data_IF_792242303418
#
_entry.id   IF_792242303418
#
_cell.length_a   1.000
_cell.length_b   1.000
_cell.length_c   1.000
_cell.angle_alpha   90.00
_cell.angle_beta   90.00
_cell.angle_gamma   90.00
#
_symmetry.space_group_name_H-M   'P 1'
#
loop_
_entity.id
_entity.type
_entity.pdbx_description
1 polymer ?
#
# COMPACT_ATOMS: atom_id res chain seq x y z
N UNK A 1 -16.82 -32.28 50.02
CA UNK A 1 -15.97 -31.17 49.58
C UNK A 1 -15.85 -32.55 48.29
N UNK A 2 -15.73 -34.00 48.53
CA UNK A 2 -15.90 -34.60 47.66
C UNK A 2 -16.99 -34.64 46.57
N UNK A 3 -18.50 -34.59 46.80
CA UNK A 3 -19.18 -34.24 46.13
C UNK A 3 -19.26 -32.86 45.13
N UNK A 4 -18.46 -31.69 45.06
CA UNK A 4 -18.29 -30.72 44.31
C UNK A 4 -17.38 -30.94 42.98
N UNK A 5 -16.75 -31.65 44.12
CA UNK A 5 -15.18 -31.88 43.25
C UNK A 5 -15.67 -32.84 41.71
N UNK A 6 -16.07 -34.21 42.07
CA UNK A 6 -16.81 -34.74 40.74
C UNK A 6 -17.86 -33.95 39.65
N UNK A 7 -18.54 -32.61 40.37
CA UNK A 7 -19.58 -31.97 39.42
C UNK A 7 -18.77 -31.47 38.32
N UNK A 8 -17.27 -30.48 38.81
CA UNK A 8 -16.25 -30.08 38.04
C UNK A 8 -15.82 -30.71 37.27
N UNK A 9 -15.33 -32.15 37.33
CA UNK A 9 -14.56 -32.48 36.50
C UNK A 9 -15.61 -33.44 35.47
N UNK A 10 -17.07 -33.45 35.90
CA UNK A 10 -18.37 -34.15 34.77
C UNK A 10 -18.31 -32.87 33.59
N UNK A 11 -18.64 -31.60 34.53
CA UNK A 11 -18.93 -30.52 33.17
C UNK A 11 -17.20 -30.51 32.43
N UNK A 12 -15.89 -30.37 32.78
CA UNK A 12 -14.84 -30.39 31.98
C UNK A 12 -14.55 -31.56 30.99
N UNK A 13 -15.57 -32.34 31.65
CA UNK A 13 -14.79 -34.09 30.69
C UNK A 13 -16.28 -33.66 29.56
N UNK A 14 -17.18 -33.55 30.11
CA UNK A 14 -18.19 -32.99 28.61
C UNK A 14 -17.88 -31.96 27.91
N UNK A 15 -17.30 -30.78 28.26
CA UNK A 15 -16.87 -29.81 27.68
C UNK A 15 -15.96 -30.08 26.61
N UNK A 16 -14.78 -31.13 26.62
CA UNK A 16 -13.90 -31.54 25.92
C UNK A 16 -14.41 -32.62 25.07
N UNK A 17 -15.41 -33.10 25.66
CA UNK A 17 -15.79 -33.74 24.52
C UNK A 17 -16.83 -33.39 23.23
N UNK A 18 -17.92 -32.23 23.67
CA UNK A 18 -18.16 -30.72 22.77
C UNK A 18 -17.20 -30.83 21.96
N UNK A 19 -15.74 -30.17 22.11
CA UNK A 19 -15.12 -29.64 21.26
C UNK A 19 -14.61 -30.69 20.40
N UNK A 20 -14.38 -31.63 20.93
CA UNK A 20 -13.67 -32.71 20.28
C UNK A 20 -14.82 -33.18 19.21
N UNK A 21 -16.02 -33.35 19.02
CA UNK A 21 -17.01 -33.75 17.92
C UNK A 21 -17.36 -32.46 17.41
N UNK A 22 -16.90 -30.74 17.41
CA UNK A 22 -17.52 -30.12 16.27
C UNK A 22 -15.81 -29.68 15.55
N UNK A 23 -14.83 -30.30 16.23
CA UNK A 23 -13.78 -30.33 15.65
C UNK A 23 -13.11 -31.23 14.38
N UNK A 24 -13.98 -32.45 14.48
CA UNK A 24 -14.45 -33.97 13.81
C UNK A 24 -15.21 -33.63 12.63
N UNK A 25 -16.25 -33.03 13.25
CA UNK A 25 -17.48 -32.01 12.01
C UNK A 25 -16.69 -31.25 11.16
N UNK A 26 -16.40 -30.61 11.72
CA UNK A 26 -15.64 -29.15 10.69
C UNK A 26 -14.43 -30.10 10.15
N UNK A 27 -13.63 -30.80 10.61
CA UNK A 27 -12.86 -31.68 10.15
C UNK A 27 -13.43 -32.24 8.79
N UNK A 28 -14.41 -33.12 8.81
CA UNK A 28 -15.18 -33.73 7.71
C UNK A 28 -15.99 -33.10 6.42
N UNK A 29 -16.66 -31.64 6.95
CA UNK A 29 -16.99 -31.23 5.97
C UNK A 29 -15.83 -30.23 5.43
N UNK A 30 -14.87 -29.78 5.53
CA UNK A 30 -13.63 -29.45 4.61
C UNK A 30 -13.02 -30.64 4.09
N UNK A 31 -13.21 -32.07 3.86
CA UNK A 31 -12.97 -32.72 3.41
C UNK A 31 -13.80 -33.24 2.10
N UNK A 32 -14.95 -32.94 2.50
CA UNK A 32 -16.37 -33.31 1.62
C UNK A 32 -15.84 -32.05 0.58
N UNK A 33 -15.90 -30.99 0.50
CA UNK A 33 -15.82 -29.74 0.17
C UNK A 33 -14.14 -30.13 -0.52
N UNK A 34 -13.30 -30.23 -0.07
CA UNK A 34 -12.16 -30.77 -0.98
C UNK A 34 -12.60 -31.99 -1.93
N UNK A 35 -13.35 -32.78 -1.46
CA UNK A 35 -13.62 -34.03 -2.96
C UNK A 35 -14.61 -33.22 -3.86
N UNK A 36 -15.34 -32.57 -3.25
CA UNK A 36 -16.08 -32.17 -4.37
C UNK A 36 -15.26 -30.70 -5.50
N UNK A 37 -14.55 -30.57 -4.95
CA UNK A 37 -14.12 -29.24 -5.86
C UNK A 37 -13.07 -30.32 -7.01
N UNK A 38 -12.45 -31.47 -5.92
CA UNK A 38 -11.24 -32.50 -7.31
C UNK A 38 -12.31 -32.83 -8.32
N UNK A 39 -13.72 -33.36 -8.17
CA UNK A 39 -14.82 -34.36 -8.72
C UNK A 39 -14.94 -33.25 -10.21
N UNK A 40 -15.14 -32.05 -9.33
CA UNK A 40 -15.51 -30.67 -10.46
C UNK A 40 -14.29 -30.23 -11.51
N UNK A 41 -12.96 -30.14 -11.11
CA UNK A 41 -11.74 -30.13 -12.10
C UNK A 41 -11.54 -31.47 -13.02
N UNK A 42 -11.79 -32.91 -12.59
CA UNK A 42 -12.10 -34.06 -13.27
C UNK A 42 -12.90 -33.64 -14.33
N UNK A 43 -14.04 -33.85 -14.21
CA UNK A 43 -15.33 -33.19 -14.78
C UNK A 43 -15.09 -32.27 -16.02
N UNK A 44 -14.15 -30.99 -15.92
CA UNK A 44 -13.55 -30.36 -16.98
C UNK A 44 -12.53 -30.75 -17.71
N UNK A 45 -12.06 -31.26 -17.10
CA UNK A 45 -10.85 -32.08 -17.66
C UNK A 45 -11.51 -33.46 -18.95
N UNK A 46 -12.58 -34.45 -18.37
CA UNK A 46 -13.18 -34.81 -19.51
C UNK A 46 -14.18 -34.50 -20.66
N UNK A 47 -14.14 -33.22 -20.80
CA UNK A 47 -15.32 -32.84 -21.23
C UNK A 47 -14.73 -32.05 -22.62
N UNK A 48 -13.41 -31.81 -22.48
CA UNK A 48 -12.37 -30.83 -23.39
C UNK A 48 -12.36 -32.23 -24.27
N UNK A 49 -12.25 -33.74 -23.97
CA UNK A 49 -11.76 -34.59 -25.32
C UNK A 49 -12.52 -35.08 -25.96
N UNK A 50 -13.59 -34.79 -26.41
CA UNK A 50 -14.76 -35.57 -27.14
C UNK A 50 -15.28 -34.38 -27.81
N UNK A 51 -15.01 -33.80 -29.26
CA UNK A 51 -15.38 -32.95 -30.00
C UNK A 51 -14.58 -32.61 -31.61
N UNK A 52 -14.44 -33.48 -32.60
CA UNK A 52 -14.22 -33.49 -34.25
C UNK A 52 -13.77 -32.60 -34.55
N UNK A 53 -12.69 -33.11 -35.55
CA UNK A 53 -11.95 -32.66 -36.69
C UNK A 53 -12.98 -32.45 -37.87
N UNK A 54 -13.20 -31.27 -38.32
CA UNK A 54 -13.33 -31.04 -39.60
C UNK A 54 -12.77 -29.71 -40.07
N UNK A 55 -11.51 -29.45 -40.89
CA UNK A 55 -11.57 -28.61 -42.43
C UNK A 55 -11.64 -27.40 -42.12
N UNK A 56 -10.54 -26.42 -41.99
CA UNK A 56 -10.43 -25.36 -43.22
C UNK A 56 -10.71 -24.20 -43.26
N UNK A 57 -10.24 -23.12 -42.92
CA UNK A 57 -9.64 -22.07 -43.23
C UNK A 57 -9.27 -21.01 -42.23
N UNK A 58 -8.30 -20.52 -42.30
CA UNK A 58 -7.09 -20.03 -41.08
C UNK A 58 -7.65 -18.68 -41.04
N UNK A 59 -7.80 -18.37 -39.65
CA UNK A 59 -7.64 -17.46 -38.97
C UNK A 59 -6.52 -17.82 -37.31
N UNK A 60 -5.85 -17.15 -37.48
CA UNK A 60 -4.55 -17.72 -36.42
C UNK A 60 -5.46 -16.92 -35.15
N UNK A 61 -5.70 -17.93 -33.93
CA UNK A 61 -5.55 -17.44 -32.87
C UNK A 61 -4.80 -16.42 -32.20
N UNK A 62 -5.16 -15.29 -32.01
CA UNK A 62 -4.41 -14.15 -31.69
C UNK A 62 -3.13 -14.73 -30.39
N UNK A 63 -2.39 -14.74 -30.53
CA UNK A 63 -0.83 -15.22 -29.36
C UNK A 63 -0.73 -14.58 -28.41
N UNK A 64 -1.38 -15.25 -27.19
CA UNK A 64 -1.05 -14.22 -26.25
C UNK A 64 0.25 -14.08 -26.30
N UNK A 65 0.91 -12.89 -26.45
CA UNK A 65 2.28 -12.16 -26.25
C UNK A 65 2.62 -12.17 -24.86
N UNK A 66 2.78 -13.14 -24.32
CA UNK A 66 3.61 -12.97 -23.03
C UNK A 66 5.06 -12.19 -22.90
N UNK A 67 4.64 -10.58 -23.43
CA UNK A 67 5.62 -9.43 -23.04
C UNK A 67 5.57 -9.61 -21.57
N UNK A 68 6.79 -10.59 -20.77
CA UNK A 68 7.24 -10.46 -19.44
C UNK A 68 7.87 -9.49 -19.07
N UNK A 69 7.50 -8.25 -19.53
CA UNK A 69 7.46 -6.60 -18.93
C UNK A 69 6.53 -5.83 -18.33
N UNK A 70 6.66 -5.29 -17.34
CA UNK A 70 5.17 -4.88 -16.28
C UNK A 70 5.11 -3.30 -17.71
N UNK A 71 4.34 -3.66 -17.96
CA UNK A 71 3.90 -2.49 -19.01
C UNK A 71 4.04 -1.23 -18.16
N UNK A 72 4.80 -0.54 -18.88
CA UNK A 72 5.59 1.05 -18.36
C UNK A 72 4.59 2.09 -18.95
N UNK A 73 3.38 1.24 -19.43
CA UNK A 73 1.94 2.36 -20.14
C UNK A 73 1.20 1.96 -18.72
N UNK A 74 0.85 3.43 -18.34
CA UNK A 74 -0.28 3.74 -17.52
C UNK A 74 -1.41 4.43 -18.16
N UNK A 75 -1.68 3.71 -19.59
CA UNK A 75 -3.07 4.02 -19.77
C UNK A 75 -2.85 2.41 -20.89
N UNK A 76 -2.19 1.82 -20.54
CA UNK A 76 -2.04 0.21 -20.81
C UNK A 76 -2.45 -0.40 -19.47
N UNK A 77 -2.34 0.05 -18.28
CA UNK A 77 -2.99 -0.64 -17.16
C UNK A 77 -4.45 -0.15 -16.64
N UNK A 78 -4.63 1.10 -17.11
CA UNK A 78 -5.99 1.73 -16.97
C UNK A 78 -6.73 1.09 -17.64
N UNK A 79 -6.74 0.28 -19.26
CA UNK A 79 -7.60 -0.22 -19.98
C UNK A 79 -7.68 -1.52 -19.54
N UNK A 80 -6.65 -2.38 -19.17
CA UNK A 80 -6.61 -3.49 -18.98
C UNK A 80 -7.92 -4.56 -17.58
N UNK A 81 -7.89 -3.03 -16.38
CA UNK A 81 -8.58 -3.34 -15.46
C UNK A 81 -9.75 -2.55 -14.45
N UNK A 82 -9.77 -1.58 -15.11
CA UNK A 82 -10.77 -0.21 -13.91
C UNK A 82 -11.82 0.27 -14.71
N UNK A 83 -12.01 -0.19 -16.25
CA UNK A 83 -12.60 0.33 -17.28
C UNK A 83 -11.99 1.09 -18.40
N UNK A 84 -12.85 1.79 -19.12
CA UNK A 84 -12.39 2.30 -19.96
C UNK A 84 -12.48 3.83 -19.60
N UNK A 85 -10.85 3.81 -20.09
CA UNK A 85 -9.81 5.24 -19.58
C UNK A 85 -10.67 6.44 -20.15
N UNK A 86 -10.68 7.10 -20.16
CA UNK A 86 -10.76 8.66 -20.69
C UNK A 86 -10.05 8.62 -21.94
N UNK A 87 -10.60 9.59 -23.23
CA UNK A 87 -9.98 9.21 -24.35
C UNK A 87 -8.75 10.09 -24.20
N UNK A 88 -8.46 10.84 -23.09
CA UNK A 88 -7.08 12.08 -22.95
C UNK A 88 -6.79 11.49 -21.74
N UNK A 89 -6.73 10.13 -21.31
CA UNK A 89 -6.03 9.71 -20.75
C UNK A 89 -4.66 9.82 -20.37
N UNK A 90 -4.11 9.71 -21.60
CA UNK A 90 -2.27 10.38 -21.69
C UNK A 90 -1.94 11.55 -21.62
N UNK A 91 -2.72 12.29 -22.07
CA UNK A 91 -2.84 13.82 -21.91
C UNK A 91 -2.80 14.80 -20.26
N UNK A 92 -3.94 13.32 -19.68
CA UNK A 92 -4.14 14.15 -18.38
C UNK A 92 -3.28 13.24 -17.56
N UNK A 93 -2.47 11.95 -17.69
CA UNK A 93 -1.18 11.31 -16.98
C UNK A 93 -0.30 12.38 -17.20
N UNK A 94 -0.29 13.36 -18.09
CA UNK A 94 1.15 13.97 -18.84
C UNK A 94 1.42 15.42 -17.85
N UNK A 95 0.08 15.91 -17.90
CA UNK A 95 -0.20 17.01 -16.96
C UNK A 95 -0.42 17.03 -15.33
N UNK A 96 -0.85 15.82 -15.05
CA UNK A 96 -0.03 15.65 -13.48
C UNK A 96 0.26 16.02 -13.18
N UNK A 97 0.36 16.92 -11.92
CA UNK A 97 1.78 17.45 -11.01
C UNK A 97 2.35 16.05 -9.69
N UNK A 98 3.14 15.04 -10.34
CA UNK A 98 3.24 14.16 -9.18
C UNK A 98 3.59 14.81 -8.19
N UNK A 99 2.48 13.78 -6.81
CA UNK A 99 3.63 13.84 -5.33
C UNK A 99 5.13 14.23 -5.40
N UNK A 100 5.43 15.16 -4.42
CA UNK A 100 6.69 15.03 -4.22
C UNK A 100 7.42 13.83 -3.79
N UNK A 101 7.93 12.81 -4.46
CA UNK A 101 8.56 11.65 -3.74
C UNK A 101 10.08 11.94 -3.04
N UNK A 102 10.65 12.76 -2.70
CA UNK A 102 11.65 13.25 -2.49
C UNK A 102 11.91 13.58 -1.08
N UNK A 103 12.51 12.92 -0.07
CA UNK A 103 12.24 12.83 1.54
C UNK A 103 12.82 14.54 1.62
N UNK A 104 11.77 15.14 2.32
CA UNK A 104 11.79 16.25 3.11
C UNK A 104 12.80 16.95 3.69
N UNK A 105 13.59 17.82 3.76
CA UNK A 105 14.26 18.39 4.96
C UNK A 105 13.74 18.07 6.58
N UNK A 106 14.94 17.51 7.26
CA UNK A 106 14.31 17.02 8.63
C UNK A 106 14.12 18.60 9.22
N UNK A 107 13.18 17.98 9.79
CA UNK A 107 12.96 19.61 10.79
C UNK A 107 13.89 20.15 12.06
N UNK A 108 13.81 21.16 12.04
CA UNK A 108 14.96 21.68 13.01
C UNK A 108 14.19 21.95 14.50
N UNK A 109 15.33 22.17 15.22
CA UNK A 109 15.55 22.19 17.15
C UNK A 109 15.11 20.84 17.59
N UNK A 110 15.05 21.01 18.77
CA UNK A 110 14.42 19.43 19.86
C UNK A 110 12.98 19.51 19.68
N UNK A 111 12.30 20.55 19.81
CA UNK A 111 10.91 20.42 19.17
C UNK A 111 10.51 20.80 18.26
N UNK A 112 9.70 20.01 17.70
CA UNK A 112 8.74 20.39 16.49
C UNK A 112 7.41 20.58 16.70
N UNK A 113 6.96 21.24 16.10
CA UNK A 113 5.30 21.78 16.13
C UNK A 113 5.10 21.10 14.42
N UNK A 114 3.69 20.43 14.69
CA UNK A 114 3.25 20.30 13.40
C UNK A 114 1.60 20.03 13.82
N UNK A 115 1.22 21.40 12.76
CA UNK A 115 -0.34 21.58 12.84
C UNK A 115 -0.84 20.99 11.78
N UNK A 116 -1.72 20.11 11.55
CA UNK A 116 -2.44 19.28 10.81
C UNK A 116 -4.43 19.47 10.31
N UNK A 117 -4.45 20.25 9.50
CA UNK A 117 -5.82 20.44 9.77
C UNK A 117 -6.70 19.06 8.38
N UNK A 118 -7.42 18.76 9.45
CA UNK A 118 -8.44 17.39 8.26
C UNK A 118 -9.37 18.28 7.15
N UNK A 119 -9.33 17.60 6.47
CA UNK A 119 -10.61 18.24 5.40
C UNK A 119 -10.93 17.29 4.30
N UNK A 120 -12.43 17.45 3.86
CA UNK A 120 -13.18 16.82 2.78
C UNK A 120 -12.83 17.61 1.59
N UNK A 121 -11.49 16.67 0.70
CA UNK A 121 -11.38 17.15 -0.42
C UNK A 121 -11.53 15.84 -1.65
N UNK A 122 -11.86 16.76 -2.68
CA UNK A 122 -11.87 15.94 -4.45
C UNK A 122 -10.43 15.46 -4.52
N UNK A 123 -9.83 14.52 -4.62
CA UNK A 123 -8.86 14.59 -5.16
C UNK A 123 -8.93 13.15 -6.85
N UNK A 124 -7.53 13.72 -7.17
CA UNK A 124 -7.41 13.01 -8.75
C UNK A 124 -6.26 11.71 -8.35
N UNK A 125 -6.87 10.32 -8.69
CA UNK A 125 -6.19 9.24 -8.00
C UNK A 125 -5.77 8.48 -9.10
N UNK A 126 -6.59 8.80 -10.03
CA UNK A 126 -5.49 7.90 -11.66
C UNK A 126 -6.43 8.89 -13.19
N UNK A 127 -5.64 9.27 -14.29
CA UNK A 127 -5.81 10.01 -15.05
C UNK A 127 -7.18 9.83 -15.46
N UNK A 128 -7.99 11.50 -15.04
CA UNK A 128 -9.23 11.65 -15.20
C UNK A 128 -10.22 11.04 -13.43
N UNK A 129 -9.91 10.04 -12.91
CA UNK A 129 -10.15 9.67 -12.54
C UNK A 129 -10.44 10.47 -10.52
N UNK A 130 -11.27 11.12 -10.46
CA UNK A 130 -12.13 12.03 -9.12
C UNK A 130 -12.67 10.67 -8.25
N UNK A 131 -12.28 11.53 -6.73
CA UNK A 131 -12.30 10.46 -5.58
C UNK A 131 -12.98 11.60 -4.30
N UNK A 132 -13.75 11.49 -4.03
CA UNK A 132 -13.99 11.81 -2.59
C UNK A 132 -12.94 11.59 -1.46
N UNK A 133 -12.41 12.12 -1.09
CA UNK A 133 -11.20 11.52 0.39
C UNK A 133 -11.54 12.79 1.48
N UNK A 134 -11.11 12.27 2.61
CA UNK A 134 -10.50 12.37 3.58
C UNK A 134 -9.38 12.74 3.57
N UNK A 135 -8.92 13.50 3.98
CA UNK A 135 -7.02 14.18 4.30
C UNK A 135 -6.86 14.73 5.33
N UNK A 136 -5.24 14.71 5.46
CA UNK A 136 -4.83 15.28 6.42
C UNK A 136 -3.93 16.45 5.05
N UNK A 137 -4.49 17.94 5.95
CA UNK A 137 -3.81 18.68 4.78
C UNK A 137 -5.19 19.10 3.81
N UNK A 138 -4.24 18.34 2.69
CA UNK A 138 -5.22 18.91 1.47
C UNK A 138 -4.95 17.90 0.40
N UNK A 139 -4.71 16.55 0.21
CA UNK A 139 -4.28 15.51 -0.26
C UNK A 139 -4.31 14.01 0.33
N UNK A 140 -3.84 12.71 -0.65
CA UNK A 140 -3.68 12.02 -0.14
C UNK A 140 -2.37 11.06 -0.53
N UNK A 141 -0.92 10.55 -0.38
CA UNK A 141 -1.43 10.95 1.52
C UNK A 141 -1.11 11.75 1.85
N UNK A 142 -1.33 12.34 3.22
CA UNK A 142 -0.95 13.56 4.20
C UNK A 142 0.58 14.12 3.80
N UNK A 143 1.00 14.86 4.49
CA UNK A 143 2.33 15.11 4.25
C UNK A 143 3.30 14.35 4.94
N UNK A 144 4.68 14.37 4.55
CA UNK A 144 5.67 13.35 5.02
C UNK A 144 6.50 14.35 5.90
N UNK A 145 6.26 13.56 7.13
CA UNK A 145 6.97 14.11 8.06
C UNK A 145 8.33 13.73 8.12
N UNK A 146 9.25 14.36 8.65
CA UNK A 146 10.63 14.12 8.41
C UNK A 146 11.34 14.90 10.05
N UNK A 147 11.81 13.79 10.54
CA UNK A 147 12.68 14.14 12.54
C UNK A 147 13.52 12.99 12.58
N UNK A 148 14.28 13.41 13.52
CA UNK A 148 15.41 12.87 14.53
C UNK A 148 14.77 12.28 15.06
N UNK A 149 15.85 10.79 15.58
CA UNK A 149 15.22 10.49 16.99
C UNK A 149 15.65 11.48 18.60
N UNK A 150 15.28 11.19 19.04
CA UNK A 150 15.47 12.28 20.53
C UNK A 150 14.20 13.63 20.34
N UNK A 151 13.72 14.18 18.91
CA UNK A 151 12.79 15.08 19.14
C UNK A 151 11.32 14.84 19.80
N UNK A 152 11.35 15.81 20.26
CA UNK A 152 10.05 15.99 20.72
C UNK A 152 9.06 16.48 19.69
N UNK A 153 7.88 15.97 19.18
CA UNK A 153 6.88 15.99 18.26
C UNK A 153 5.34 16.43 19.04
N UNK A 154 5.26 17.86 18.75
CA UNK A 154 3.85 18.12 19.31
C UNK A 154 2.52 18.43 17.82
N UNK A 155 1.85 17.48 18.02
CA UNK A 155 1.05 17.41 16.76
C UNK A 155 -0.41 17.95 17.25
N UNK A 156 -0.75 19.35 16.42
CA UNK A 156 -1.94 19.79 16.63
C UNK A 156 -3.01 19.66 15.66
N UNK A 157 -4.19 18.50 15.46
CA UNK A 157 -5.13 18.23 14.48
C UNK A 157 -6.32 19.07 14.93
N UNK A 158 -6.65 19.73 13.62
CA UNK A 158 -7.71 20.65 13.79
C UNK A 158 -8.88 19.67 12.71
N UNK A 159 -9.69 19.80 12.82
CA UNK A 159 -10.76 18.83 12.25
C UNK A 159 -11.77 20.04 11.86
N UNK A 160 -11.29 20.21 10.29
CA UNK A 160 -12.08 21.03 9.34
C UNK A 160 -12.91 20.12 8.48
N UNK A 161 -13.30 18.58 8.66
CA UNK A 161 -13.81 18.00 7.95
C UNK A 161 -15.60 18.08 8.08
N UNK A 162 -16.00 17.00 7.40
CA UNK A 162 -17.92 17.06 8.11
C UNK A 162 -18.08 16.06 9.09
N UNK A 163 -17.04 14.94 9.60
CA UNK A 163 -17.06 13.98 10.44
C UNK A 163 -15.88 13.92 11.48
N UNK A 164 -16.36 13.16 12.84
CA UNK A 164 -14.91 13.05 14.05
C UNK A 164 -13.73 12.45 13.12
N UNK A 165 -12.99 12.66 13.65
CA UNK A 165 -11.57 12.00 12.91
C UNK A 165 -10.27 12.10 13.95
N UNK A 166 -9.31 11.04 13.82
CA UNK A 166 -7.91 11.31 14.74
C UNK A 166 -7.09 11.32 13.98
N UNK A 167 -5.89 11.12 15.01
CA UNK A 167 -4.70 10.77 14.13
C UNK A 167 -3.49 9.91 15.00
N UNK A 168 -3.53 8.87 14.62
CA UNK A 168 -2.47 7.44 15.43
C UNK A 168 -1.34 7.27 14.07
N UNK A 169 0.21 7.49 15.73
CA UNK A 169 1.81 7.59 14.79
C UNK A 169 1.98 6.31 15.05
N UNK A 170 2.52 5.22 14.12
CA UNK A 170 2.91 4.17 14.70
C UNK A 170 4.40 4.48 15.01
N UNK A 171 4.90 5.58 14.58
CA UNK A 171 6.31 6.21 15.61
C UNK A 171 6.16 6.61 16.73
N UNK A 172 5.33 6.32 17.74
CA UNK A 172 4.71 7.26 18.79
C UNK A 172 4.58 6.11 19.77
N UNK A 173 5.39 5.95 21.07
CA UNK A 173 4.75 5.17 22.52
C UNK A 173 4.31 5.59 23.38
N UNK A 174 2.67 5.92 23.27
CA UNK A 174 1.95 6.53 23.86
C UNK A 174 0.70 5.71 23.96
N UNK A 175 0.20 5.57 25.34
CA UNK A 175 -1.37 5.06 25.17
C UNK A 175 -2.04 5.71 23.92
N UNK A 176 -3.01 4.90 23.40
CA UNK A 176 -3.96 5.58 22.44
C UNK A 176 -4.86 6.08 22.77
N UNK A 177 -5.60 5.55 23.87
CA UNK A 177 -6.91 6.58 25.23
C UNK A 177 -6.50 7.87 25.07
N UNK A 178 -5.57 8.23 25.36
CA UNK A 178 -4.80 9.36 25.80
C UNK A 178 -4.29 10.39 24.45
N UNK A 179 -3.76 9.99 23.22
CA UNK A 179 -3.32 10.58 21.87
C UNK A 179 -4.42 10.23 21.23
N UNK A 180 -4.85 9.30 20.51
CA UNK A 180 -5.24 9.02 19.54
C UNK A 180 -7.05 9.38 19.79
N UNK A 181 -7.31 10.11 20.61
CA UNK A 181 -8.63 10.39 20.04
C UNK A 181 -9.50 10.96 19.14
N UNK A 182 -10.20 10.72 19.51
CA UNK A 182 -11.36 11.54 18.14
C UNK A 182 -11.47 13.01 18.36
N UNK A 183 -11.26 14.02 17.35
CA UNK A 183 -11.37 15.42 17.68
C UNK A 183 -12.86 15.46 16.77
N UNK A 184 -13.92 16.04 17.13
CA UNK A 184 -15.16 16.99 16.71
C UNK A 184 -14.91 18.09 15.82
N UNK A 185 -15.82 17.96 14.84
CA UNK A 185 -15.67 19.09 13.88
C UNK A 185 -15.99 20.10 14.41
N UNK A 186 -15.08 20.64 13.91
CA UNK A 186 -14.98 22.32 14.02
C UNK A 186 -13.74 22.88 15.25
N UNK A 187 -13.59 21.07 16.30
CA UNK A 187 -12.47 21.63 17.41
C UNK A 187 -10.91 21.00 16.85
N UNK A 188 -10.32 21.25 18.27
CA UNK A 188 -8.24 21.02 17.51
C UNK A 188 -8.27 20.31 18.51
N UNK A 189 -7.22 19.30 18.87
CA UNK A 189 -6.30 18.73 20.07
C UNK A 189 -5.32 18.26 19.83
N UNK A 190 -4.62 18.99 21.04
CA UNK A 190 -2.39 18.95 20.95
C UNK A 190 -2.24 17.46 21.85
N UNK A 191 -1.33 17.07 20.76
CA UNK A 191 -0.52 16.07 21.93
C UNK A 191 0.73 16.11 21.13
N UNK A 192 1.48 15.20 22.44
CA UNK A 192 2.60 14.85 22.02
C UNK A 192 3.61 14.08 22.29
N UNK A 193 4.58 13.44 21.76
CA UNK A 193 5.36 12.23 21.97
C UNK A 193 6.88 12.48 21.35
N UNK A 194 7.89 11.85 21.95
CA UNK A 194 8.87 12.04 21.73
C UNK A 194 9.55 10.79 20.78
N UNK A 195 10.18 10.92 19.36
CA UNK A 195 10.33 9.98 18.54
C UNK A 195 11.78 9.25 18.97
N UNK A 196 11.31 7.99 19.52
CA UNK A 196 12.14 6.98 20.24
C UNK A 196 12.84 5.95 19.20
N UNK A 197 12.39 6.02 17.95
CA UNK A 197 12.05 4.78 17.62
C UNK A 197 11.99 5.45 15.90
N UNK A 198 13.71 5.34 15.73
CA UNK A 198 14.16 5.69 14.58
C UNK A 198 13.95 4.39 12.85
N UNK A 199 13.35 4.83 11.87
CA UNK A 199 12.53 4.23 10.81
C UNK A 199 11.93 4.85 10.18
N UNK A 200 10.83 4.28 9.23
CA UNK A 200 10.14 4.78 8.18
C UNK A 200 8.57 4.08 8.98
N UNK A 201 7.98 4.85 9.60
CA UNK A 201 6.16 4.78 9.71
C UNK A 201 5.49 5.30 8.90
N UNK A 202 3.79 4.26 9.20
CA UNK A 202 2.86 5.06 8.91
C UNK A 202 2.25 6.15 10.43
N UNK A 203 1.43 6.91 9.46
CA UNK A 203 0.17 7.95 10.36
C UNK A 203 -0.70 7.47 9.41
N UNK A 204 -1.92 7.25 10.67
CA UNK A 204 -3.48 7.52 9.99
C UNK A 204 -4.53 7.84 10.56
N UNK A 205 -5.13 7.48 10.25
CA UNK A 205 -6.89 8.11 10.76
C UNK A 205 -7.31 6.76 12.15
N UNK A 206 -7.53 6.98 12.99
CA UNK A 206 -7.82 5.67 13.93
C UNK A 206 -9.07 5.83 14.48
N UNK A 207 -10.47 6.21 14.17
CA UNK A 207 -11.36 7.07 14.08
C UNK A 207 -12.39 5.66 13.41
N UNK A 208 -13.18 5.57 14.41
CA UNK A 208 -14.06 3.93 13.85
C UNK A 208 -14.61 4.06 12.87
N UNK A 209 -15.07 3.86 11.87
CA UNK A 209 -14.59 2.11 11.50
C UNK A 209 -13.22 2.41 10.73
N UNK A 210 -12.24 2.47 11.47
CA UNK A 210 -10.55 2.74 11.00
C UNK A 210 -10.15 2.10 9.42
N UNK A 211 -10.88 1.02 8.99
CA UNK A 211 -10.59 0.23 7.63
C UNK A 211 -11.34 1.59 6.22
N UNK A 212 -12.45 2.60 6.53
CA UNK A 212 -13.11 3.41 5.89
C UNK A 212 -12.21 4.77 6.23
N UNK A 213 -11.73 5.00 7.65
CA UNK A 213 -10.72 6.14 7.24
C UNK A 213 -9.60 6.32 6.20
N UNK A 214 -8.99 5.25 6.28
CA UNK A 214 -7.48 4.66 6.06
C UNK A 214 -7.95 4.99 4.32
N UNK A 215 -9.04 3.89 3.96
CA UNK A 215 -9.29 3.81 2.31
C UNK A 215 -10.25 4.83 2.03
N UNK A 216 -9.98 5.92 2.67
CA UNK A 216 -10.79 7.27 1.96
C UNK A 216 -9.19 8.09 2.25
N UNK A 217 -8.20 7.79 2.13
CA UNK A 217 -6.98 8.82 2.37
C UNK A 217 -6.15 9.42 3.20
N UNK A 218 -7.33 8.73 4.52
CA UNK A 218 -6.43 9.55 5.99
C UNK A 218 -5.02 8.36 6.06
N UNK A 219 -4.32 8.55 5.71
CA UNK A 219 -3.07 8.18 6.14
C UNK A 219 -1.60 9.01 6.07
N UNK A 220 -0.29 8.81 5.88
CA UNK A 220 0.66 9.68 5.51
C UNK A 220 1.98 8.71 5.90
N UNK A 221 3.09 9.01 5.91
CA UNK A 221 4.33 8.56 6.44
C UNK A 221 5.32 9.74 7.73
N UNK A 222 5.83 9.16 8.27
CA UNK A 222 6.69 9.40 9.32
C UNK A 222 8.13 8.92 9.35
N UNK A 223 8.73 9.59 8.92
CA UNK A 223 10.74 8.97 8.62
C UNK A 223 11.24 9.86 10.10
N UNK A 224 11.72 8.66 10.51
CA UNK A 224 12.69 9.13 12.12
C UNK A 224 13.96 8.94 11.59
N UNK A 225 14.87 9.94 11.81
CA UNK A 225 16.41 10.03 11.20
C UNK A 225 17.50 8.92 12.75
N UNK A 226 17.88 8.04 12.55
CA UNK A 226 18.77 7.73 13.75
C UNK A 226 19.80 8.44 14.60
N UNK A 227 19.91 8.58 15.48
CA UNK A 227 21.28 9.33 16.52
C UNK A 227 22.30 9.08 15.67
N UNK A 228 22.36 7.36 15.36
CA UNK A 228 23.72 7.43 14.59
C UNK A 228 23.04 6.88 12.88
N UNK A 229 23.71 8.00 12.06
CA UNK A 229 23.01 7.88 10.63
C UNK A 229 23.15 6.80 9.87
N UNK A 230 22.56 6.56 9.34
CA UNK A 230 22.11 5.40 7.94
C UNK A 230 23.79 5.33 7.25
N UNK A 231 24.26 4.85 6.35
CA UNK A 231 25.27 4.77 5.51
C UNK A 231 24.96 5.80 4.59
N UNK A 232 25.49 7.01 3.96
CA UNK A 232 24.87 7.78 2.71
C UNK A 232 23.86 7.00 1.84
N UNK A 233 23.09 7.94 1.63
CA UNK A 233 22.35 7.96 0.08
C UNK A 233 22.66 9.41 -0.54
N UNK A 234 22.76 9.00 -1.81
CA UNK A 234 22.49 10.47 -2.35
C UNK A 234 21.33 10.79 -3.22
N UNK A 235 20.92 9.98 -3.05
CA UNK A 235 18.66 10.32 -3.26
C UNK A 235 18.19 9.39 -2.48
N UNK A 236 16.96 10.33 -1.53
CA UNK A 236 16.28 9.60 -0.56
C UNK A 236 14.91 9.68 -1.01
N UNK A 237 13.84 9.07 -1.74
CA UNK A 237 12.29 8.63 -1.57
C UNK A 237 11.77 8.17 -0.75
N UNK A 238 10.41 8.66 -0.71
CA UNK A 238 9.30 7.98 0.11
C UNK A 238 8.36 7.64 -0.52
N UNK A 239 7.81 6.55 -0.43
CA UNK A 239 6.78 5.56 -1.18
C UNK A 239 5.88 5.35 -0.10
N UNK A 240 4.46 5.48 -0.46
CA UNK A 240 3.43 5.07 0.40
C UNK A 240 2.36 4.60 -0.64
N UNK A 241 2.42 3.00 0.00
CA UNK A 241 1.35 2.28 -1.06
C UNK A 241 0.17 2.17 -0.09
N UNK A 242 -0.99 2.36 -1.08
CA UNK A 242 -2.56 2.78 -0.89
C UNK A 242 -3.45 2.02 -1.85
N UNK A 243 -4.62 1.60 -1.44
CA UNK A 243 -5.48 1.28 -2.06
C UNK A 243 -6.71 1.88 -2.37
N UNK A 244 -7.34 1.95 -3.13
CA UNK A 244 -8.78 2.93 -3.08
C UNK A 244 -9.84 1.73 -3.89
N UNK A 245 -10.93 1.49 -3.18
CA UNK A 245 -12.18 0.88 -3.25
C UNK A 245 -13.47 2.04 -3.89
N UNK A 246 -13.39 2.01 -4.84
CA UNK A 246 -14.52 2.74 -5.72
C UNK A 246 -16.45 2.58 -6.17
N UNK A 247 -17.07 3.11 -5.29
CA UNK A 247 -18.57 3.43 -5.48
C UNK A 247 -18.72 4.33 -6.67
N UNK A 248 -18.63 3.73 -8.27
CA UNK A 248 -18.88 4.56 -9.14
C UNK A 248 -17.19 4.70 -9.92
N UNK A 249 -17.40 5.43 -10.99
CA UNK A 249 -16.25 5.13 -12.21
C UNK A 249 -15.27 6.41 -11.65
N UNK A 250 -16.05 7.78 -10.82
CA UNK A 250 -14.86 8.47 -10.91
C UNK A 250 -14.78 9.85 -11.62
N UNK A 251 -15.76 9.35 -13.30
CA UNK A 251 -14.80 10.36 -14.06
C UNK A 251 -15.76 11.75 -14.12
N UNK A 252 -16.94 11.66 -14.29
CA UNK A 252 -18.12 12.78 -14.61
C UNK A 252 -18.33 13.42 -12.94
N UNK A 253 -18.28 12.30 -12.19
CA UNK A 253 -18.74 12.58 -10.36
C UNK A 253 -17.53 11.88 -9.98
N UNK A 254 -17.00 12.76 -8.86
CA UNK A 254 -16.00 11.74 -7.83
C UNK A 254 -16.79 10.70 -7.49
N UNK A 255 -15.74 9.41 -7.70
CA UNK A 255 -16.05 8.03 -6.96
C UNK A 255 -15.96 8.60 -5.20
N UNK A 256 -16.91 7.26 -4.18
CA UNK A 256 -16.97 7.33 -3.17
C UNK A 256 -16.45 5.94 -2.51
N UNK A 257 -16.94 5.77 -1.48
CA UNK A 257 -15.95 4.84 -1.06
C UNK A 257 -16.90 3.68 -1.04
N UNK A 258 -16.29 2.59 -1.21
CA UNK A 258 -17.13 1.41 -1.16
C UNK A 258 -16.82 -0.09 -0.28
N UNK A 259 -17.69 0.10 0.39
CA UNK A 259 -17.44 -0.74 1.77
C UNK A 259 -17.47 -2.22 1.81
N UNK A 260 -18.21 -2.71 0.84
CA UNK A 260 -18.05 -4.15 -0.10
C UNK A 260 -16.67 -4.86 -0.54
N UNK A 261 -16.33 -3.65 -1.48
CA UNK A 261 -14.96 -3.94 -1.99
C UNK A 261 -13.90 -4.00 -1.08
N UNK A 262 -13.57 -2.87 0.06
CA UNK A 262 -12.52 -2.54 1.08
C UNK A 262 -12.67 -4.08 1.74
N UNK A 263 -13.80 -4.40 2.16
CA UNK A 263 -13.98 -5.71 3.40
C UNK A 263 -13.15 -7.23 2.13
N UNK A 264 -14.12 -6.98 1.13
CA UNK A 264 -13.56 -8.16 0.22
C UNK A 264 -11.83 -7.92 -0.28
N UNK A 265 -11.01 -7.14 0.13
CA UNK A 265 -9.84 -6.84 -0.50
C UNK A 265 -9.37 -6.82 -1.93
N UNK A 266 -10.79 -5.99 -2.75
CA UNK A 266 -10.92 -6.04 -3.85
C UNK A 266 -10.81 -4.65 -4.82
N UNK A 267 -9.35 -4.16 -4.21
CA UNK A 267 -9.17 -2.35 -4.86
C UNK A 267 -9.77 -2.62 -6.33
N UNK A 268 -10.22 -1.44 -6.66
CA UNK A 268 -10.03 -0.34 -7.90
C UNK A 268 -8.46 -0.26 -8.66
N UNK A 269 -8.14 0.36 -7.70
CA UNK A 269 -6.51 0.98 -7.42
C UNK A 269 -5.70 0.60 -6.53
N UNK A 270 -4.56 0.32 -6.98
CA UNK A 270 -3.01 0.54 -6.15
C UNK A 270 -2.06 1.42 -6.29
N UNK A 271 -1.92 2.38 -5.55
CA UNK A 271 -1.12 3.51 -5.83
C UNK A 271 0.42 3.57 -5.24
N UNK A 272 0.84 3.97 -5.80
CA UNK A 272 2.37 4.88 -4.99
C UNK A 272 2.28 6.38 -4.49
N UNK A 273 2.05 6.99 -3.03
CA UNK A 273 1.81 8.42 -3.10
C UNK A 273 0.59 8.74 -3.78
N UNK A 274 -0.90 8.06 -3.77
CA UNK A 274 -2.48 8.53 -4.31
C UNK A 274 -2.47 8.31 -5.46
N UNK A 275 -1.54 8.35 -6.50
CA UNK A 275 -1.65 8.21 -7.89
C UNK A 275 -1.79 7.07 -8.62
N UNK A 276 -2.18 7.06 -9.36
CA UNK A 276 -1.77 5.52 -10.45
C UNK A 276 -0.92 5.95 -10.89
N UNK A 277 0.29 5.16 -11.08
CA UNK A 277 1.44 5.25 -12.13
C UNK A 277 1.81 6.32 -12.35
N UNK A 278 2.12 6.94 -11.55
CA UNK A 278 2.39 8.78 -11.71
C UNK A 278 3.76 8.71 -11.52
N UNK A 279 5.00 8.28 -11.21
CA UNK A 279 6.08 7.82 -11.46
C UNK A 279 6.84 7.33 -13.02
N UNK A 280 5.54 6.63 -13.47
CA UNK A 280 5.91 6.14 -14.77
C UNK A 280 5.80 7.42 -16.05
N UNK A 281 5.13 8.56 -15.63
CA UNK A 281 5.04 9.45 -16.76
C UNK A 281 6.29 10.66 -16.09
N UNK A 282 5.69 10.35 -15.12
CA UNK A 282 7.25 11.41 -14.10
C UNK A 282 8.47 10.63 -13.27
N UNK A 283 9.17 9.81 -14.13
CA UNK A 283 10.24 9.29 -13.52
C UNK A 283 11.03 9.80 -12.37
N UNK A 284 11.45 8.87 -11.34
CA UNK A 284 12.52 9.92 -10.04
C UNK A 284 13.81 9.45 -10.11
N UNK A 285 14.37 10.32 -10.62
CA UNK A 285 15.94 10.39 -11.36
C UNK A 285 16.68 9.92 -10.44
N UNK A 286 18.27 9.53 -11.23
CA UNK A 286 19.43 9.31 -10.14
C UNK A 286 19.85 9.35 -11.19
N UNK A 287 21.13 9.49 -10.76
CA UNK A 287 23.09 9.12 -11.68
C UNK A 287 23.66 7.56 -11.52
N UNK A 288 24.31 7.41 -12.47
CA UNK A 288 24.74 6.18 -12.35
C UNK A 288 25.75 6.16 -11.45
N UNK A 289 25.68 5.10 -10.56
CA UNK A 289 26.69 4.96 -9.28
C UNK A 289 25.68 5.59 -8.09
N UNK A 290 24.91 6.43 -8.52
CA UNK A 290 24.95 6.82 -7.22
C UNK A 290 23.99 5.78 -5.52
N UNK A 291 23.80 6.15 -4.77
CA UNK A 291 23.16 5.33 -3.81
C UNK A 291 21.72 5.94 -3.53
N UNK A 292 20.21 5.18 -4.82
CA UNK A 292 19.19 5.68 -3.92
C UNK A 292 18.72 5.29 -2.83
N UNK A 293 17.92 5.38 -1.95
CA UNK A 293 17.28 5.15 -0.84
C UNK A 293 15.91 4.89 -1.04
N UNK A 294 15.08 4.54 -0.73
CA UNK A 294 13.20 4.20 -0.67
C UNK A 294 13.22 3.98 0.67
N UNK A 295 12.25 4.89 1.57
CA UNK A 295 11.65 4.62 2.19
C UNK A 295 10.25 4.67 2.17
N UNK A 296 9.52 2.73 2.45
CA UNK A 296 8.41 2.41 2.03
C UNK A 296 7.48 2.38 3.08
N UNK A 297 6.51 2.63 3.09
CA UNK A 297 5.32 2.18 3.91
C UNK A 297 4.12 2.14 3.13
N UNK A 298 3.73 0.95 3.92
CA UNK A 298 2.71 0.24 3.08
C UNK A 298 1.32 0.85 3.89
N UNK A 299 0.46 1.87 3.37
CA UNK A 299 -1.13 2.00 4.46
C UNK A 299 -2.05 1.38 4.00
N UNK A 300 -2.01 0.99 2.92
CA UNK A 300 -2.81 -0.51 2.82
C UNK A 300 -4.18 0.21 2.55
N UNK A 301 -5.31 -0.02 2.86
CA UNK A 301 -5.62 -0.96 4.65
C UNK A 301 -5.37 -2.19 4.93
N UNK A 302 -4.99 -2.87 4.05
CA UNK A 302 -5.10 -4.26 3.78
C UNK A 302 -4.00 -4.84 2.97
N UNK A 303 -3.83 -4.72 1.88
CA UNK A 303 -2.67 -5.19 0.85
C UNK A 303 -1.28 -4.99 1.57
N UNK A 304 -0.41 -6.10 1.49
CA UNK A 304 0.59 -6.02 1.79
C UNK A 304 1.51 -5.70 0.51
N UNK A 305 2.67 -4.62 0.28
CA UNK A 305 3.26 -4.37 -0.47
C UNK A 305 4.73 -5.38 -1.06
N UNK A 306 5.14 -6.04 -1.95
CA UNK A 306 6.13 -6.94 -2.17
C UNK A 306 7.26 -5.76 -2.78
N UNK A 307 7.80 -5.32 -2.41
CA UNK A 307 8.55 -4.08 -3.05
C UNK A 307 9.59 -4.40 -3.60
N UNK A 308 9.85 -4.32 -4.78
CA UNK A 308 11.36 -5.12 -5.82
C UNK A 308 11.74 -3.87 -6.34
N UNK A 309 12.69 -3.95 -7.29
CA UNK A 309 13.30 -2.79 -8.16
C UNK A 309 13.82 -3.58 -9.73
N UNK A 310 12.98 -3.85 -10.33
CA UNK A 310 13.42 -4.74 -11.38
C UNK A 310 15.11 -3.95 -12.42
N UNK A 311 15.62 -5.28 -12.23
CA UNK A 311 16.77 -5.21 -13.27
C UNK A 311 17.88 -4.92 -12.60
N UNK A 312 17.71 -4.90 -10.76
CA UNK A 312 18.92 -4.87 -9.63
C UNK A 312 18.31 -5.71 -8.60
N UNK A 313 19.12 -5.67 -7.54
CA UNK A 313 19.31 -6.51 -5.96
C UNK A 313 19.34 -5.26 -5.22
N UNK A 314 18.33 -5.22 -4.39
CA UNK A 314 18.52 -4.49 -3.36
C UNK A 314 19.65 -4.90 -2.46
N UNK A 315 20.94 -3.63 -1.99
CA UNK A 315 21.70 -3.66 -1.35
C UNK A 315 21.62 -3.59 -0.01
N UNK A 316 20.62 -2.83 0.73
CA UNK A 316 20.29 -3.15 1.99
C UNK A 316 18.68 -3.05 2.38
N UNK A 317 17.94 -3.91 2.85
CA UNK A 317 16.57 -3.72 3.35
C UNK A 317 16.68 -3.76 5.17
N UNK A 318 16.25 -2.79 5.29
CA UNK A 318 16.10 -2.73 6.57
C UNK A 318 14.54 -2.79 6.98
N UNK A 319 13.79 -3.92 7.50
CA UNK A 319 12.65 -4.01 7.97
C UNK A 319 12.06 -3.54 8.65
N UNK A 320 10.81 -3.61 8.64
CA UNK A 320 9.74 -2.95 10.08
C UNK A 320 10.19 -2.20 10.81
N UNK A 321 10.54 -0.54 10.63
CA UNK A 321 11.03 -0.01 11.58
C UNK A 321 12.93 -0.25 12.49
N UNK A 322 13.19 -1.73 12.17
CA UNK A 322 14.61 -1.77 12.73
C UNK A 322 15.80 -1.46 11.66
N UNK A 323 16.28 0.03 12.02
CA UNK A 323 17.29 0.57 11.48
C UNK A 323 18.62 0.09 12.08
N UNK A 324 18.57 -0.94 13.04
CA UNK A 324 20.13 -1.39 13.23
C UNK A 324 20.43 -3.01 12.75
N UNK A 325 19.12 -3.70 11.73
CA UNK A 325 19.45 -4.88 10.94
C UNK A 325 19.45 -4.61 10.09
N UNK A 326 19.61 -4.66 9.11
CA UNK A 326 19.74 -4.91 7.63
C UNK A 326 19.59 -6.52 6.93
N UNK A 327 19.16 -6.76 5.98
CA UNK A 327 19.34 -7.79 4.97
C UNK A 327 20.08 -7.08 4.05
N UNK A 328 20.81 -8.33 3.28
CA UNK A 328 21.71 -7.81 1.92
C UNK A 328 21.82 -8.96 0.89
N UNK A 329 21.60 -7.90 -0.35
CA UNK A 329 21.21 -8.58 -1.25
C UNK A 329 20.10 -9.15 -1.82
N UNK A 330 19.00 -8.59 -1.57
CA UNK A 330 17.88 -9.22 -1.21
C UNK A 330 16.95 -8.53 -2.54
N UNK A 331 16.07 -9.49 -2.78
CA UNK A 331 15.44 -9.22 -4.65
C UNK A 331 14.39 -8.55 -4.19
N UNK A 332 13.16 -9.15 -3.13
CA UNK A 332 12.06 -8.73 -2.98
C UNK A 332 11.41 -8.95 -1.42
N UNK A 333 10.94 -8.01 -0.74
CA UNK A 333 10.85 -7.48 0.68
C UNK A 333 9.68 -7.36 0.72
N UNK A 334 8.37 -8.06 1.37
CA UNK A 334 7.30 -7.54 1.91
C UNK A 334 7.42 -6.85 2.61
N UNK A 335 6.38 -5.70 2.84
CA UNK A 335 6.52 -4.50 3.64
C UNK A 335 5.18 -4.87 3.77
N UNK A 336 4.37 -4.87 5.18
CA UNK A 336 3.05 -5.26 5.81
C UNK A 336 2.28 -4.49 6.07
N UNK A 337 0.87 -4.31 5.69
CA UNK A 337 0.11 -3.54 5.28
C UNK A 337 0.28 -2.39 7.16
N UNK A 338 0.27 -1.26 7.19
CA UNK A 338 0.56 -0.80 8.49
C UNK A 338 1.82 -0.52 8.83
N UNK A 339 2.69 -1.35 8.13
CA UNK A 339 4.19 -1.43 8.01
C UNK A 339 4.84 -0.66 6.93
N UNK A 340 6.43 -0.39 7.58
CA UNK A 340 7.44 0.52 6.76
C UNK A 340 8.95 -0.38 6.78
N UNK A 341 9.71 0.19 5.64
CA UNK A 341 10.77 -0.72 5.51
C UNK A 341 11.91 0.71 4.70
N UNK A 342 12.76 0.35 5.06
CA UNK A 342 14.05 1.07 4.07
C UNK A 342 14.98 0.33 3.36
N UNK A 343 14.89 1.13 2.21
CA UNK A 343 15.86 -0.28 0.69
C UNK A 343 16.90 0.85 0.26
N UNK A 344 17.78 0.28 0.50
CA UNK A 344 19.17 0.84 -0.93
C UNK A 344 19.27 0.22 -1.82
N UNK A 345 19.66 0.86 -2.80
CA UNK A 345 20.24 0.07 -4.02
C UNK A 345 20.77 1.26 -5.08
N UNK A 346 22.21 0.82 -5.79
CA UNK A 346 22.77 1.45 -5.98
C UNK A 346 22.85 0.33 -7.55
N UNK A 347 22.82 1.50 -8.45
CA UNK A 347 22.36 1.21 -10.24
C UNK A 347 23.99 2.11 -10.58
N UNK A 348 24.78 0.98 -11.66
CA UNK A 348 26.01 1.54 -11.90
C UNK A 348 25.55 2.04 -13.32
N UNK A 349 24.55 1.03 -14.24
CA UNK A 349 24.23 1.54 -15.56
C UNK A 349 22.85 2.30 -16.18
N UNK A 350 23.28 3.38 -16.76
CA UNK A 350 22.18 4.25 -17.31
C UNK A 350 20.91 3.09 -17.82
N UNK A 351 19.80 3.44 -17.42
CA UNK A 351 18.66 2.82 -17.40
C UNK A 351 17.33 3.44 -17.09
N UNK A 352 16.08 3.03 -17.37
CA UNK A 352 14.81 2.98 -16.67
C UNK A 352 14.67 1.25 -15.88
N UNK A 353 14.41 2.01 -14.42
CA UNK A 353 14.40 0.55 -13.76
C UNK A 353 12.56 1.18 -12.72
N UNK A 354 11.94 0.11 -13.07
CA UNK A 354 10.55 -0.12 -12.84
C UNK A 354 10.79 -0.20 -11.14
N UNK A 355 9.77 0.14 -10.35
CA UNK A 355 9.95 -0.10 -8.93
C UNK A 355 8.43 -0.16 -8.92
N UNK A 356 8.38 -1.40 -7.98
CA UNK A 356 7.03 -1.89 -8.21
C UNK A 356 6.34 -2.92 -6.62
N UNK A 357 5.75 -3.20 -6.30
CA UNK A 357 5.48 -4.45 -5.64
C UNK A 357 4.70 -5.79 -6.93
N UNK A 358 5.82 -6.85 -6.09
CA UNK A 358 5.64 -7.96 -6.96
C UNK A 358 4.57 -9.14 -6.77
N UNK A 359 3.68 -8.26 -6.40
CA UNK A 359 1.89 -8.65 -6.48
C UNK A 359 1.37 -7.96 -8.01
N UNK A 360 1.51 -8.46 -8.38
CA UNK A 360 1.94 -8.12 -10.55
C UNK A 360 0.21 -7.70 -10.47
N UNK A 361 -0.80 -7.79 -9.57
CA UNK A 361 -2.12 -7.60 -9.63
C UNK A 361 -2.21 -6.29 -9.06
N UNK A 362 -1.24 -5.32 -8.51
CA UNK A 362 -1.20 -4.46 -8.17
C UNK A 362 -0.76 -3.47 -8.71
N UNK A 363 0.17 -4.13 -9.37
CA UNK A 363 1.29 -3.53 -10.65
C UNK A 363 -0.44 -3.05 -11.79
N UNK A 364 -0.95 -4.40 -11.67
CA UNK A 364 -2.37 -4.10 -13.08
C UNK A 364 -2.98 -2.74 -12.81
N UNK A 365 -2.98 -2.95 -11.37
CA UNK A 365 -4.10 -1.15 -11.10
C UNK A 365 -3.19 -0.14 -10.50
N UNK A 366 -1.86 -0.02 -10.84
CA UNK A 366 -1.31 1.38 -10.59
C UNK A 366 0.26 1.53 -9.84
N UNK A 367 0.37 0.43 -9.11
CA UNK A 367 1.10 0.21 -8.43
C UNK A 367 2.67 0.32 -8.91
N UNK A 368 3.16 0.95 -9.87
CA UNK A 368 4.43 1.04 -10.40
C UNK A 368 4.82 2.17 -10.64
N UNK A 369 6.34 2.32 -10.73
CA UNK A 369 6.86 3.86 -11.52
C UNK A 369 8.16 3.09 -11.82
N UNK A 370 9.39 4.45 -11.98
CA UNK A 370 10.57 4.25 -12.84
C UNK A 370 11.87 4.94 -12.09
N UNK A 371 12.55 4.41 -11.98
CA UNK A 371 13.46 5.10 -11.58
C UNK A 371 14.73 5.26 -13.00
N UNK A 372 14.71 6.61 -13.17
CA UNK A 372 15.72 7.23 -14.64
C UNK A 372 17.22 7.13 -13.92
N UNK A 373 17.94 6.34 -14.56
CA UNK A 373 18.96 6.01 -14.39
C UNK A 373 19.56 6.97 -15.05
N UNK A 374 20.48 8.10 -15.63
CA UNK A 374 21.01 9.04 -15.95
C UNK A 374 20.51 9.26 -17.47
N UNK A 375 21.11 9.27 -18.74
CA UNK A 375 20.02 9.64 -19.80
C UNK A 375 20.37 8.61 -20.69
N UNK A 376 19.28 7.58 -20.30
CA UNK A 376 19.58 6.44 -21.13
C UNK A 376 18.84 6.29 -22.73
N UNK A 377 19.36 6.21 -23.77
CA UNK A 377 18.54 5.90 -25.06
C UNK A 377 17.76 5.07 -24.91
N UNK A 378 16.49 5.62 -25.77
CA UNK A 378 15.20 4.96 -25.67
C UNK A 378 13.90 5.28 -24.93
N UNK A 379 13.04 4.73 -25.41
CA UNK A 379 11.67 5.02 -24.70
C UNK A 379 11.74 3.90 -23.59
N UNK A 380 11.07 4.41 -22.52
CA UNK A 380 11.17 3.65 -21.21
C UNK A 380 9.91 2.23 -21.20
N UNK A 381 9.78 2.28 -23.01
CA UNK A 381 8.67 0.91 -23.18
C UNK A 381 9.43 -0.08 -22.90
N UNK A 382 8.97 -0.98 -22.33
CA UNK A 382 9.06 -2.68 -21.88
C UNK A 382 7.96 -3.37 -22.03
#
# INVERSE_FOLDING_TARGET
>A
MWKVLSVFLGIAVAGLLLTAVFVAESANSAKQDAKSALAAVENTETQSADGNAADGTGAEPAGHVHNGGASADPVAALQSYSGAAPENAEELAASHEPFPAELPPVAKGDEVDIDITLKDVTIEIAPGVKYSAWSFASGAPGPVIHVREGQRINITLTNGGTIPHSIDFHAARIAPNVAFRDVAVGESFTYSFVATDPGVFMYHCGTKPVLAHIANGMYGAIVVDPAKPLPKADREYVLVSSEWYLNGPGLDEPASYNADKAHAMNPDWVTWNGYAAQYVTHPLPADPGEVVRFYVVAAGPSLDTDFHVVGTILDRAYVNGDVTQYQQGVQTVTVPAGGGAIFDVKIDEPGFYPFLSHSFASVDLGQVGLLKVGDPEGSASH
#
